data_IF_289565930266
#
_entry.id   IF_289565930266
#
_cell.length_a   1.000
_cell.length_b   1.000
_cell.length_c   1.000
_cell.angle_alpha   90.00
_cell.angle_beta   90.00
_cell.angle_gamma   90.00
#
_symmetry.space_group_name_H-M   'P 1'
#
loop_
_entity.id
_entity.type
_entity.pdbx_description
1 polymer ?
#
# COMPACT_ATOMS: atom_id res chain seq x y z
N UNK A 1 0.56 -8.78 -9.17
CA UNK A 1 0.25 -9.94 -8.33
C UNK A 1 1.19 -9.96 -7.91
N UNK A 2 1.16 -9.76 -6.23
CA UNK A 2 3.04 -9.88 -5.33
C UNK A 2 1.90 -9.31 -4.22
N UNK A 3 2.32 -10.70 -2.98
CA UNK A 3 2.43 -10.06 -1.68
C UNK A 3 3.02 -8.54 -1.33
N UNK A 4 2.87 -7.76 -0.91
CA UNK A 4 3.87 -6.76 -0.26
C UNK A 4 4.15 -7.15 1.16
N UNK A 5 5.49 -6.79 1.56
CA UNK A 5 5.77 -6.45 3.30
C UNK A 5 4.76 -5.74 3.67
N UNK A 6 4.27 -5.59 4.89
CA UNK A 6 2.96 -5.32 6.02
C UNK A 6 4.28 -4.47 6.80
N UNK A 7 4.42 -2.87 6.79
CA UNK A 7 5.49 -2.39 7.61
C UNK A 7 4.89 -2.59 9.22
N UNK A 8 5.55 -2.98 10.28
CA UNK A 8 5.15 -3.23 11.90
C UNK A 8 5.35 -1.85 12.72
N UNK A 9 4.70 -1.85 13.41
CA UNK A 9 4.61 -0.69 14.66
C UNK A 9 6.26 -0.69 14.88
N UNK A 10 6.74 0.53 15.07
CA UNK A 10 8.21 1.24 15.31
C UNK A 10 8.89 1.44 13.19
N UNK A 11 8.13 1.08 12.25
CA UNK A 11 9.23 1.48 11.59
C UNK A 11 8.85 3.00 10.97
N UNK A 12 10.07 3.81 10.44
CA UNK A 12 9.97 4.97 10.58
C UNK A 12 9.18 5.63 9.69
N UNK A 13 8.48 4.78 8.48
CA UNK A 13 7.69 5.14 7.37
C UNK A 13 6.04 5.11 7.62
N UNK A 14 5.92 4.66 8.76
CA UNK A 14 4.33 4.37 9.26
C UNK A 14 4.15 6.16 10.28
N UNK A 15 5.26 6.90 10.28
CA UNK A 15 5.48 8.28 10.99
C UNK A 15 5.54 9.72 10.16
N UNK A 16 5.56 8.98 8.83
CA UNK A 16 6.06 9.54 7.66
C UNK A 16 4.37 10.60 7.07
N UNK A 17 3.85 11.89 6.87
CA UNK A 17 2.95 12.23 5.82
C UNK A 17 3.57 11.55 4.45
N UNK A 18 2.45 10.47 3.97
CA UNK A 18 2.16 10.77 2.71
C UNK A 18 2.20 11.89 1.69
N UNK A 19 2.98 11.16 0.54
CA UNK A 19 2.87 12.20 -0.36
C UNK A 19 1.40 12.25 -1.46
N UNK A 20 1.27 13.38 -1.78
CA UNK A 20 0.09 13.31 -3.15
C UNK A 20 0.44 12.35 -4.51
N UNK A 21 -0.55 11.65 -4.91
CA UNK A 21 -0.19 11.01 -6.12
C UNK A 21 -0.79 12.40 -7.35
N UNK A 22 0.09 12.61 -8.00
CA UNK A 22 -0.06 13.69 -9.07
C UNK A 22 -1.13 12.68 -10.49
N UNK A 23 -1.00 11.59 -10.55
CA UNK A 23 -1.38 11.00 -11.46
C UNK A 23 -2.19 9.49 -11.16
N UNK A 24 -3.60 9.83 -10.64
CA UNK A 24 -3.72 8.23 -9.96
C UNK A 24 -4.42 7.34 -11.18
N UNK A 25 -4.37 8.02 -12.61
CA UNK A 25 -4.32 6.79 -13.72
C UNK A 25 -3.46 6.28 -14.14
N UNK A 26 -2.37 6.35 -13.67
CA UNK A 26 -0.78 6.52 -14.42
C UNK A 26 -0.96 4.80 -13.93
N UNK A 27 0.15 3.52 -14.67
CA UNK A 27 -0.42 2.30 -14.97
C UNK A 27 0.34 1.98 -13.64
N UNK A 28 1.85 2.36 -13.20
CA UNK A 28 2.62 2.15 -11.63
C UNK A 28 1.54 2.35 -10.60
N UNK A 29 0.47 3.19 -10.32
CA UNK A 29 -0.24 3.10 -9.50
C UNK A 29 -1.20 2.09 -9.18
N UNK A 30 -2.16 2.01 -10.75
CA UNK A 30 -2.96 0.64 -10.86
C UNK A 30 -2.24 -0.34 -10.13
N UNK A 31 -0.91 -0.80 -10.64
CA UNK A 31 -0.42 -1.72 -10.03
C UNK A 31 -0.20 -1.81 -8.81
N UNK A 32 -0.02 -1.12 -8.00
CA UNK A 32 0.37 -0.42 -6.80
C UNK A 32 -0.81 -1.14 -5.66
N UNK A 33 -2.30 -0.42 -6.47
CA UNK A 33 -3.71 -0.77 -5.68
C UNK A 33 -3.85 -2.13 -5.82
N UNK A 34 -3.53 -2.35 -7.26
CA UNK A 34 -3.86 -4.11 -7.20
C UNK A 34 -3.20 -5.20 -6.44
N UNK A 35 -1.74 -4.87 -6.07
CA UNK A 35 -0.80 -5.54 -5.59
C UNK A 35 -1.39 -5.65 -4.27
N UNK A 36 -1.84 -4.14 -3.54
CA UNK A 36 -2.47 -3.90 -1.96
C UNK A 36 -3.29 -4.25 -1.60
N UNK A 37 -4.23 -4.43 -2.54
CA UNK A 37 -5.52 -5.08 -2.79
C UNK A 37 -5.73 -6.44 -1.96
N UNK A 38 -4.45 -7.41 -2.88
CA UNK A 38 -4.27 -9.03 -2.91
C UNK A 38 -3.41 -9.36 -0.86
N UNK A 39 -2.67 -8.11 -0.66
CA UNK A 39 -2.10 -8.00 0.43
C UNK A 39 -2.91 -7.94 1.33
N UNK A 40 -3.81 -7.02 1.36
CA UNK A 40 -4.83 -7.11 2.03
C UNK A 40 -5.52 -8.02 2.49
N UNK A 41 -6.01 -8.53 1.26
CA UNK A 41 -6.80 -10.32 1.55
C UNK A 41 -5.67 -11.33 2.59
N UNK A 42 -4.48 -11.14 1.49
CA UNK A 42 -3.55 -12.51 2.62
C UNK A 42 -3.39 -12.37 3.97
N UNK A 43 -3.28 -10.92 4.90
CA UNK A 43 -3.25 -10.49 6.19
C UNK A 43 -4.39 -10.39 6.38
N UNK A 44 -5.81 -11.19 5.99
CA UNK A 44 -7.09 -11.04 6.66
C UNK A 44 -7.52 -9.58 7.38
N UNK A 45 -7.07 -8.45 6.64
CA UNK A 45 -7.12 -7.11 6.82
C UNK A 45 -8.89 -6.52 6.27
N UNK A 46 -9.26 -5.42 6.64
CA UNK A 46 -10.59 -4.73 6.26
C UNK A 46 -9.90 -3.81 5.36
N UNK A 47 -8.85 -3.18 5.47
CA UNK A 47 -8.24 -1.62 4.70
C UNK A 47 -6.76 -2.03 4.74
N UNK A 48 -6.06 -1.30 3.70
CA UNK A 48 -4.48 -0.90 4.10
C UNK A 48 -3.95 0.40 3.09
N UNK A 49 -3.40 1.00 4.01
CA UNK A 49 -3.00 2.09 2.97
C UNK A 49 -1.20 1.77 2.59
N UNK A 50 -0.95 2.94 1.83
CA UNK A 50 0.00 2.76 1.31
C UNK A 50 1.47 2.68 2.25
N UNK A 51 1.75 4.28 2.62
CA UNK A 51 2.00 4.95 4.10
C UNK A 51 1.60 6.01 4.32
#
# INVERSE_FOLDING_TARGET
>A
MAILKIARMGHPVLQHRAEEVSDPTAPPIRKLVMDMIETMHDANGRGLAAP
#
